data_IF_862106588004
#
_entry.id   IF_862106588004
#
_cell.length_a   1.000
_cell.length_b   1.000
_cell.length_c   1.000
_cell.angle_alpha   90.00
_cell.angle_beta   90.00
_cell.angle_gamma   90.00
#
_symmetry.space_group_name_H-M   'P 1'
#
loop_
_entity.id
_entity.type
_entity.pdbx_description
1 polymer ?
#
# COMPACT_ATOMS: atom_id res chain seq x y z
N UNK A 1 26.99 -20.13 23.70
CA UNK A 1 27.65 -20.92 22.79
C UNK A 1 26.75 -21.97 22.74
N UNK A 2 25.77 -22.97 23.33
CA UNK A 2 24.88 -24.04 22.93
C UNK A 2 23.83 -23.52 21.91
N UNK A 3 23.16 -22.15 22.14
CA UNK A 3 22.12 -21.76 20.89
C UNK A 3 23.27 -22.08 19.63
N UNK A 4 24.02 -21.32 19.15
CA UNK A 4 24.68 -21.26 18.20
C UNK A 4 24.77 -22.48 17.54
N UNK A 5 24.70 -23.71 18.27
CA UNK A 5 25.13 -25.01 17.72
C UNK A 5 24.01 -25.50 17.17
N UNK A 6 22.82 -25.20 18.39
CA UNK A 6 21.71 -25.83 18.10
C UNK A 6 20.96 -25.16 16.51
N UNK A 7 20.96 -23.88 15.96
CA UNK A 7 21.33 -23.50 15.09
C UNK A 7 22.24 -23.70 13.48
N UNK A 8 22.94 -23.89 14.10
CA UNK A 8 23.41 -24.99 13.02
C UNK A 8 23.26 -25.78 12.77
N UNK A 9 22.97 -26.84 13.62
CA UNK A 9 22.33 -28.38 13.61
C UNK A 9 21.25 -28.20 12.50
N UNK A 10 20.39 -27.74 12.55
CA UNK A 10 18.84 -27.27 11.83
C UNK A 10 19.45 -26.78 10.80
N UNK A 11 19.83 -26.29 10.45
CA UNK A 11 20.51 -25.28 8.86
C UNK A 11 20.99 -26.97 8.11
N UNK A 12 21.86 -28.08 8.97
CA UNK A 12 22.19 -28.83 8.10
C UNK A 12 21.26 -30.33 8.12
N UNK A 13 20.12 -30.22 8.43
CA UNK A 13 19.61 -31.45 8.02
C UNK A 13 18.15 -30.74 7.36
N UNK A 14 18.44 -29.98 6.32
CA UNK A 14 17.26 -29.65 5.32
C UNK A 14 18.01 -30.15 4.13
N UNK A 15 19.46 -30.85 3.75
CA UNK A 15 20.10 -30.98 2.67
C UNK A 15 19.89 -32.44 1.96
N UNK A 16 19.27 -32.97 2.23
CA UNK A 16 19.26 -34.52 2.05
C UNK A 16 17.85 -35.04 1.25
N UNK A 17 17.59 -34.11 0.38
CA UNK A 17 15.83 -34.85 -0.60
C UNK A 17 15.75 -33.66 -1.14
N UNK A 18 16.40 -32.83 -1.57
CA UNK A 18 16.00 -31.27 -2.68
C UNK A 18 15.59 -31.64 -3.72
N UNK A 19 14.77 -31.71 -4.26
CA UNK A 19 13.89 -31.60 -5.66
C UNK A 19 13.81 -29.69 -5.10
N UNK A 20 14.53 -29.25 -5.46
CA UNK A 20 14.59 -27.76 -5.36
C UNK A 20 12.92 -26.95 -5.12
N UNK A 21 12.30 -27.55 -3.94
CA UNK A 21 11.42 -27.44 -3.67
C UNK A 21 11.15 -26.05 -3.10
N UNK A 22 12.11 -25.41 -2.35
CA UNK A 22 11.78 -23.99 -1.74
C UNK A 22 13.16 -22.57 -2.69
N UNK A 23 12.42 -21.89 -2.63
CA UNK A 23 12.91 -20.45 -3.21
C UNK A 23 12.76 -18.60 -2.22
N UNK A 24 14.15 -18.71 -2.24
CA UNK A 24 14.02 -17.33 -1.38
C UNK A 24 13.96 -16.19 -2.96
N UNK A 25 13.22 -15.03 -2.21
CA UNK A 25 13.33 -14.05 -3.91
C UNK A 25 13.63 -12.64 -3.29
N UNK A 26 13.82 -11.58 -3.75
CA UNK A 26 13.97 -10.53 -3.63
C UNK A 26 13.84 -9.46 -4.82
N UNK A 27 12.70 -8.39 -4.42
CA UNK A 27 13.00 -7.29 -5.41
C UNK A 27 13.85 -6.28 -6.13
N UNK A 28 14.28 -6.84 -7.15
CA UNK A 28 15.22 -6.01 -8.05
C UNK A 28 15.22 -4.64 -8.27
N UNK A 29 13.85 -4.42 -8.60
CA UNK A 29 12.97 -3.07 -8.62
C UNK A 29 13.40 -1.94 -7.79
N UNK A 30 13.57 -2.98 -6.70
CA UNK A 30 13.83 -2.11 -5.17
C UNK A 30 13.86 -0.96 -4.86
N UNK A 31 15.29 -0.39 -5.47
CA UNK A 31 15.66 0.79 -5.45
C UNK A 31 15.14 1.61 -6.28
N UNK A 32 14.63 1.27 -7.69
CA UNK A 32 13.79 2.69 -7.83
C UNK A 32 12.84 2.17 -7.85
N UNK A 33 11.81 1.80 -6.91
CA UNK A 33 10.48 1.91 -6.53
C UNK A 33 10.37 1.97 -5.21
N UNK A 34 11.69 2.30 -4.15
CA UNK A 34 11.86 2.32 -3.12
C UNK A 34 11.09 1.77 -1.95
N UNK A 35 10.53 0.43 -2.47
CA UNK A 35 9.63 -0.71 -2.05
C UNK A 35 11.01 -1.86 -1.84
N UNK A 36 11.14 -2.56 -0.37
CA UNK A 36 11.91 -3.72 -0.99
C UNK A 36 10.94 -5.08 -0.10
N UNK A 37 11.34 -5.69 -0.93
CA UNK A 37 10.30 -7.15 -0.43
C UNK A 37 11.36 -8.32 -0.54
N UNK A 38 10.78 -8.79 0.17
CA UNK A 38 11.31 -10.60 0.98
C UNK A 38 10.13 -11.43 0.44
N UNK A 39 10.99 -12.68 -0.16
CA UNK A 39 9.56 -13.30 -0.57
C UNK A 39 10.10 -14.91 -0.52
N UNK A 40 9.20 -15.63 0.53
CA UNK A 40 9.57 -17.25 -0.11
C UNK A 40 8.53 -17.90 -0.50
N UNK A 41 9.01 -18.75 -1.38
CA UNK A 41 8.15 -19.57 -1.99
C UNK A 41 8.38 -21.28 -1.91
N UNK A 42 7.37 -21.86 -1.44
CA UNK A 42 7.27 -23.45 -1.38
C UNK A 42 6.31 -23.98 -2.59
N UNK A 43 7.09 -24.89 -3.36
CA UNK A 43 6.74 -25.71 -4.44
C UNK A 43 6.28 -26.90 -4.00
N UNK A 44 4.48 -26.89 -3.35
CA UNK A 44 3.54 -27.67 -3.25
C UNK A 44 3.67 -29.08 -4.52
N UNK A 45 3.64 -28.79 -5.48
CA UNK A 45 3.54 -29.46 -6.55
C UNK A 45 4.00 -29.27 -7.78
N UNK A 46 4.36 -29.59 -9.40
CA UNK A 46 4.86 -29.24 -10.54
C UNK A 46 4.11 -27.61 -10.68
N UNK A 47 3.02 -28.04 -10.28
CA UNK A 47 2.14 -26.61 -11.19
C UNK A 47 1.88 -25.33 -10.19
N UNK A 48 1.41 -25.64 -8.56
CA UNK A 48 0.96 -24.98 -7.55
C UNK A 48 2.45 -24.84 -6.49
N UNK A 49 2.62 -23.62 -6.14
CA UNK A 49 3.40 -23.10 -5.03
C UNK A 49 2.54 -22.07 -4.44
N UNK A 50 3.25 -22.03 -2.98
CA UNK A 50 2.83 -20.98 -2.02
C UNK A 50 3.93 -20.06 -1.61
N UNK A 51 3.44 -18.74 -1.87
CA UNK A 51 4.44 -17.44 -1.76
C UNK A 51 4.35 -16.40 -0.57
N UNK A 52 4.73 -16.22 0.59
CA UNK A 52 4.62 -15.69 1.31
C UNK A 52 5.77 -14.33 0.94
N UNK A 53 5.37 -12.74 0.46
CA UNK A 53 5.84 -11.50 0.35
C UNK A 53 6.13 -11.08 1.69
N UNK A 54 7.03 -10.40 2.06
CA UNK A 54 6.94 -9.69 2.97
C UNK A 54 7.72 -8.50 2.48
N UNK A 55 7.14 -6.64 2.78
CA UNK A 55 7.34 -5.56 1.77
C UNK A 55 7.49 -4.28 2.54
N UNK A 56 8.18 -3.61 2.85
CA UNK A 56 8.27 -2.38 3.24
C UNK A 56 8.75 -1.25 2.48
N UNK A 57 8.28 -0.34 2.78
CA UNK A 57 8.87 0.69 1.73
C UNK A 57 8.67 2.37 2.98
N UNK A 58 9.73 3.15 3.15
CA UNK A 58 10.30 4.15 3.89
C UNK A 58 9.05 5.09 3.68
N UNK A 59 8.86 5.65 4.17
CA UNK A 59 7.70 7.12 3.76
C UNK A 59 8.67 8.00 3.36
N UNK A 60 8.14 7.93 1.80
CA UNK A 60 9.15 8.91 1.12
C UNK A 60 8.25 9.40 -0.12
N UNK A 61 8.78 10.05 -1.32
CA UNK A 61 7.45 10.46 -2.49
C UNK A 61 7.33 9.79 -3.25
N UNK A 62 6.73 9.72 -3.88
CA UNK A 62 5.79 8.58 -4.73
C UNK A 62 6.42 8.78 -5.55
N UNK A 63 6.66 7.90 -6.29
CA UNK A 63 7.68 7.58 -7.31
C UNK A 63 6.84 8.13 -8.86
N UNK A 64 6.81 8.83 -9.81
CA UNK A 64 5.91 9.87 -10.81
C UNK A 64 5.15 9.73 -10.03
N UNK A 65 5.01 10.71 -9.25
CA UNK A 65 4.23 11.48 -8.51
C UNK A 65 3.08 12.35 -9.38
N UNK A 66 3.32 12.96 -10.50
CA UNK A 66 2.73 13.43 -11.03
C UNK A 66 1.92 12.81 -12.03
N UNK A 67 1.92 11.86 -12.64
CA UNK A 67 1.34 10.90 -13.07
C UNK A 67 0.09 10.32 -12.16
N UNK A 68 0.47 9.99 -11.03
CA UNK A 68 -0.68 9.52 -9.97
C UNK A 68 -1.23 10.30 -10.16
N UNK A 69 -1.08 12.33 -9.74
CA UNK A 69 -1.91 13.27 -9.41
C UNK A 69 -2.95 12.98 -10.20
N UNK A 70 -2.43 13.02 -11.63
CA UNK A 70 -3.10 13.14 -12.89
C UNK A 70 -4.30 11.69 -12.79
N UNK A 71 -3.52 10.59 -12.94
CA UNK A 71 -4.73 9.59 -12.23
C UNK A 71 -5.49 9.59 -11.43
N UNK A 72 -5.43 9.96 -10.18
CA UNK A 72 -6.27 10.28 -8.97
C UNK A 72 -7.44 11.41 -8.71
N UNK A 73 -6.83 12.56 -9.85
CA UNK A 73 -7.82 13.53 -10.19
C UNK A 73 -8.89 13.26 -11.31
N UNK A 74 -8.31 12.13 -11.82
CA UNK A 74 -9.14 11.80 -13.39
C UNK A 74 -10.04 10.84 -13.12
N UNK A 75 -9.83 9.39 -12.05
CA UNK A 75 -10.62 8.68 -11.71
C UNK A 75 -10.81 8.13 -10.35
N UNK A 76 -9.90 9.06 -9.38
CA UNK A 76 -10.01 8.75 -8.21
C UNK A 76 -11.38 9.13 -7.29
N UNK A 77 -12.60 9.55 -7.92
CA UNK A 77 -13.69 9.65 -7.36
C UNK A 77 -14.59 8.52 -7.78
N UNK A 78 -14.57 8.08 -8.80
CA UNK A 78 -14.98 6.80 -9.27
C UNK A 78 -14.41 5.46 -8.17
N UNK A 79 -13.37 5.72 -7.84
CA UNK A 79 -13.06 4.48 -7.16
C UNK A 79 -12.81 4.22 -5.43
N UNK A 80 -13.21 5.56 -5.31
CA UNK A 80 -12.90 5.82 -3.75
C UNK A 80 -14.00 6.72 -2.94
N UNK A 81 -14.95 7.19 -3.57
CA UNK A 81 -15.72 8.33 -3.35
C UNK A 81 -15.16 9.71 -2.95
N UNK A 82 -13.70 9.61 -2.78
CA UNK A 82 -13.19 11.23 -2.82
C UNK A 82 -12.50 11.51 -3.55
N UNK A 83 -12.62 13.03 -3.57
CA UNK A 83 -11.97 14.22 -4.54
C UNK A 83 -10.77 14.54 -4.47
N UNK A 84 -10.31 14.18 -5.41
CA UNK A 84 -8.62 14.40 -5.37
C UNK A 84 -8.13 16.17 -5.96
N UNK A 85 -9.46 17.11 -6.35
CA UNK A 85 -8.93 18.01 -7.24
C UNK A 85 -8.47 18.73 -6.04
N UNK A 86 -8.26 18.62 -4.67
CA UNK A 86 -7.76 19.76 -3.78
C UNK A 86 -6.44 19.10 -2.91
N UNK A 87 -6.21 17.41 -3.57
CA UNK A 87 -5.12 16.55 -2.58
C UNK A 87 -3.95 16.47 -3.90
N UNK A 88 -2.33 16.86 -3.67
CA UNK A 88 -1.40 16.97 -4.31
C UNK A 88 -0.87 15.84 -3.86
N UNK A 89 -1.06 15.05 -5.03
CA UNK A 89 -0.49 13.45 -4.86
C UNK A 89 0.92 13.15 -5.30
N UNK A 90 1.51 14.32 -6.20
CA UNK A 90 2.37 14.53 -6.88
C UNK A 90 3.38 15.28 -5.46
N UNK A 91 3.31 15.78 -5.09
CA UNK A 91 4.26 16.44 -3.12
C UNK A 91 3.64 15.30 -1.94
N UNK A 92 2.60 13.62 -2.26
CA UNK A 92 2.77 13.01 -0.89
C UNK A 92 3.97 12.16 -0.65
N UNK A 93 3.88 11.91 0.33
CA UNK A 93 4.92 10.95 0.76
C UNK A 93 4.38 9.70 1.41
N UNK A 94 4.60 8.40 1.27
CA UNK A 94 3.76 7.32 1.41
C UNK A 94 4.91 6.38 2.21
N UNK A 95 4.97 6.44 3.17
CA UNK A 95 5.34 4.73 3.66
C UNK A 95 3.95 3.64 3.77
N UNK A 96 4.94 2.26 4.00
CA UNK A 96 3.96 1.37 3.62
C UNK A 96 4.77 -0.14 4.19
N UNK A 97 4.12 -1.10 4.91
CA UNK A 97 4.62 -2.00 5.02
C UNK A 97 3.67 -2.91 5.09
N UNK A 98 3.94 -4.32 4.92
CA UNK A 98 2.62 -5.59 4.52
C UNK A 98 3.42 -6.85 4.26
N UNK A 99 2.17 -7.54 4.02
CA UNK A 99 2.48 -9.10 3.96
C UNK A 99 1.52 -9.67 3.21
N UNK A 100 2.03 -10.05 2.47
CA UNK A 100 0.91 -10.96 1.07
C UNK A 100 0.73 -12.33 0.59
N UNK A 101 0.45 -13.21 1.22
CA UNK A 101 0.56 -14.56 0.94
C UNK A 101 -0.09 -15.04 -0.12
N UNK A 102 -0.05 -15.78 -1.49
CA UNK A 102 0.64 -16.04 -2.65
C UNK A 102 -0.40 -17.72 -3.06
N UNK A 103 -0.99 -17.91 -3.10
CA UNK A 103 -1.08 -19.35 -4.04
C UNK A 103 -1.33 -19.00 -5.63
N UNK A 104 0.03 -19.84 -6.43
CA UNK A 104 0.43 -19.58 -7.78
C UNK A 104 -0.37 -20.98 -8.44
N UNK A 105 -0.58 -20.65 -9.53
CA UNK A 105 -0.62 -21.59 -10.14
C UNK A 105 -0.01 -21.45 -12.01
N UNK A 106 1.14 -22.49 -12.33
CA UNK A 106 2.07 -22.44 -13.32
C UNK A 106 1.60 -23.12 -14.33
N UNK A 107 1.51 -22.57 -15.42
CA UNK A 107 0.95 -22.66 -16.40
C UNK A 107 1.48 -23.38 -17.70
N UNK A 108 3.11 -22.86 -17.63
CA UNK A 108 3.89 -23.39 -18.60
C UNK A 108 4.88 -24.62 -18.25
N UNK A 109 5.85 -24.70 -19.24
CA UNK A 109 6.83 -25.67 -19.20
C UNK A 109 8.17 -25.18 -18.16
N UNK A 110 9.03 -25.70 -17.53
CA UNK A 110 9.94 -26.06 -16.51
C UNK A 110 11.08 -24.93 -16.39
N UNK A 111 11.61 -24.09 -17.48
CA UNK A 111 12.09 -22.78 -17.84
C UNK A 111 11.13 -21.55 -17.88
N UNK A 112 9.80 -21.73 -17.95
CA UNK A 112 9.40 -20.49 -18.67
C UNK A 112 8.06 -20.68 -18.52
N UNK A 113 7.35 -19.92 -17.60
CA UNK A 113 6.13 -20.07 -16.31
C UNK A 113 5.50 -19.01 -16.51
N UNK A 114 4.88 -18.88 -17.22
CA UNK A 114 3.32 -17.86 -17.09
C UNK A 114 2.34 -18.54 -15.80
N UNK A 115 1.87 -17.46 -15.22
CA UNK A 115 1.69 -17.87 -13.75
C UNK A 115 0.24 -17.10 -13.19
N UNK A 116 -0.87 -17.59 -12.71
CA UNK A 116 -1.93 -16.70 -12.04
C UNK A 116 -1.63 -16.96 -10.52
N UNK A 117 -1.83 -16.07 -9.93
CA UNK A 117 -2.37 -16.17 -8.16
C UNK A 117 -3.28 -15.62 -7.42
N UNK A 118 -3.74 -16.44 -6.47
CA UNK A 118 -4.81 -15.88 -5.75
C UNK A 118 -3.37 -15.31 -4.46
N UNK A 119 -3.99 -14.07 -4.48
CA UNK A 119 -3.44 -13.49 -3.38
C UNK A 119 -4.76 -12.76 -1.97
N UNK A 120 -3.83 -12.42 -0.88
CA UNK A 120 -4.58 -11.76 -0.17
C UNK A 120 -3.63 -10.92 0.24
N UNK A 121 -3.63 -9.49 0.89
CA UNK A 121 -2.43 -8.41 1.71
C UNK A 121 -3.34 -8.09 2.45
N UNK A 122 -2.37 -8.15 3.51
CA UNK A 122 -2.04 -6.71 4.66
C UNK A 122 -1.56 -5.50 4.54
N UNK A 123 -1.63 -4.75 4.83
CA UNK A 123 -0.87 -3.43 4.45
C UNK A 123 -1.33 -2.21 5.81
N UNK A 124 -0.68 -1.83 5.95
CA UNK A 124 -0.14 -0.56 6.79
C UNK A 124 0.96 0.78 6.28
N UNK A 125 -0.18 1.43 6.30
CA UNK A 125 0.17 3.17 5.31
C UNK A 125 0.29 3.94 6.65
N UNK A 126 0.92 4.67 6.01
CA UNK A 126 1.97 6.13 6.72
C UNK A 126 1.62 7.15 5.75
N UNK A 127 1.26 7.98 5.59
CA UNK A 127 1.22 9.01 4.50
C UNK A 127 1.26 9.84 4.62
N UNK A 128 1.77 11.26 4.40
CA UNK A 128 1.99 12.66 4.31
C UNK A 128 1.16 12.97 2.94
N UNK A 129 0.32 13.66 3.33
CA UNK A 129 -0.41 14.38 1.78
C UNK A 129 -0.36 15.92 1.71
N UNK A 130 -0.23 16.63 1.04
CA UNK A 130 -0.62 18.42 1.38
C UNK A 130 -2.06 18.52 0.21
N UNK A 131 -2.77 18.77 1.46
CA UNK A 131 -4.28 19.35 0.67
C UNK A 131 -4.68 20.81 0.63
N UNK A 132 -5.24 21.37 -0.03
CA UNK A 132 -5.95 23.12 -0.02
C UNK A 132 -6.85 22.81 0.84
N UNK A 133 -7.11 23.60 1.69
CA UNK A 133 -8.35 23.89 2.49
C UNK A 133 -9.13 25.17 2.55
N UNK A 134 -10.07 25.29 2.28
CA UNK A 134 -10.84 27.04 2.75
C UNK A 134 -11.38 27.53 4.00
N UNK A 135 -10.47 28.10 4.50
CA UNK A 135 -11.12 28.19 5.85
C UNK A 135 -11.40 29.80 5.67
N UNK A 136 -12.65 30.42 6.21
CA UNK A 136 -12.91 31.65 6.14
C UNK A 136 -12.60 31.79 7.51
N UNK A 137 -11.62 33.45 7.69
CA UNK A 137 -11.18 33.82 8.75
C UNK A 137 -11.76 35.47 8.54
N UNK A 138 -12.14 35.95 9.48
CA UNK A 138 -13.02 37.65 9.74
C UNK A 138 -13.74 37.64 8.29
N UNK A 139 -14.28 36.87 7.93
CA UNK A 139 -15.62 37.02 6.45
C UNK A 139 -14.36 36.93 5.05
N UNK A 140 -12.96 36.79 5.03
CA UNK A 140 -12.21 36.54 3.85
C UNK A 140 -12.33 34.31 4.07
N UNK A 141 -12.62 34.52 2.47
CA UNK A 141 -12.19 32.79 2.36
C UNK A 141 -10.58 32.76 2.13
N UNK A 142 -9.78 32.21 2.75
CA UNK A 142 -8.48 31.89 2.38
C UNK A 142 -8.38 30.04 2.12
N UNK A 143 -7.70 29.83 1.06
CA UNK A 143 -6.87 28.75 0.67
C UNK A 143 -5.80 28.49 1.42
N UNK A 144 -6.24 27.50 2.42
CA UNK A 144 -4.61 27.19 2.89
C UNK A 144 -4.04 25.90 2.62
N UNK A 145 -2.97 25.53 1.83
CA UNK A 145 -2.04 24.47 1.57
C UNK A 145 -1.65 23.84 2.66
N UNK A 146 -1.82 22.65 3.19
CA UNK A 146 -1.58 22.27 4.23
C UNK A 146 -0.85 20.82 4.29
N UNK A 147 0.10 20.21 5.02
CA UNK A 147 0.37 18.64 5.08
C UNK A 147 -0.63 17.82 6.08
N UNK A 148 -1.44 17.13 5.19
CA UNK A 148 -2.56 16.16 5.97
C UNK A 148 -1.51 14.89 5.84
N UNK A 149 -1.49 14.46 7.54
CA UNK A 149 -0.88 12.90 7.99
C UNK A 149 -1.98 11.95 8.05
N UNK A 150 -1.73 10.89 7.53
CA UNK A 150 -2.64 9.76 7.52
C UNK A 150 -2.47 8.59 7.59
N UNK A 151 -2.95 7.89 8.35
CA UNK A 151 -2.66 6.55 8.87
C UNK A 151 -3.70 5.63 8.55
N UNK A 152 -3.98 4.54 8.23
CA UNK A 152 -4.85 3.28 7.76
C UNK A 152 -3.91 1.63 7.68
N UNK A 153 -4.87 1.24 7.84
CA UNK A 153 -4.66 -0.59 7.60
C UNK A 153 -5.71 -1.05 6.32
N UNK A 154 -5.11 -1.88 5.52
CA UNK A 154 -5.85 -2.94 4.24
C UNK A 154 -5.72 -4.53 4.78
N UNK A 155 -7.38 -4.67 4.20
CA UNK A 155 -6.98 -6.31 4.47
C UNK A 155 -8.10 -6.27 2.79
N UNK A 156 -7.44 -6.91 1.65
CA UNK A 156 -7.84 -7.24 0.30
C UNK A 156 -7.50 -8.80 -0.19
N UNK A 157 -7.99 -9.48 -1.20
CA UNK A 157 -7.73 -9.73 -2.00
C UNK A 157 -7.98 -9.64 -3.11
N UNK A 158 -7.00 -10.90 -4.13
CA UNK A 158 -7.68 -10.24 -5.16
C UNK A 158 -6.94 -11.58 -6.37
N UNK A 159 -6.83 -11.34 -7.60
CA UNK A 159 -5.72 -11.94 -8.84
C UNK A 159 -4.34 -11.47 -9.30
N UNK A 160 -3.57 -12.14 -9.46
CA UNK A 160 -2.18 -11.89 -9.45
C UNK A 160 -1.56 -12.23 -10.92
N UNK A 161 -1.60 -12.19 -12.38
CA UNK A 161 -0.73 -12.50 -13.06
C UNK A 161 0.67 -12.26 -13.21
N UNK A 162 1.27 -13.19 -13.19
CA UNK A 162 3.17 -12.85 -13.89
C UNK A 162 3.78 -13.97 -14.89
N UNK A 163 5.20 -13.94 -14.30
CA UNK A 163 5.72 -14.99 -15.49
C UNK A 163 6.64 -15.41 -14.47
N UNK A 164 7.52 -16.17 -14.62
CA UNK A 164 8.63 -16.84 -13.70
C UNK A 164 9.64 -17.62 -14.93
N UNK A 165 10.91 -16.94 -15.44
CA UNK A 165 12.46 -17.82 -15.67
C UNK A 165 12.88 -18.46 -14.69
N UNK A 166 12.79 -19.47 -15.15
CA UNK A 166 13.93 -20.49 -14.14
C UNK A 166 15.12 -21.20 -14.61
N UNK A 167 16.44 -20.60 -14.24
CA UNK A 167 18.09 -21.17 -14.96
C UNK A 167 18.58 -21.98 -13.34
N UNK A 168 18.20 -23.14 -13.68
CA UNK A 168 18.77 -24.31 -12.28
C UNK A 168 18.58 -24.03 -11.21
N UNK A 169 18.98 -23.56 -10.26
CA UNK A 169 19.13 -22.78 -8.77
C UNK A 169 18.44 -21.07 -8.82
N UNK A 170 18.74 -20.38 -10.20
CA UNK A 170 18.59 -19.24 -10.24
C UNK A 170 16.92 -18.84 -11.07
N UNK A 171 16.42 -18.20 -10.81
CA UNK A 171 15.18 -17.79 -11.00
C UNK A 171 14.59 -16.04 -11.21
N UNK A 172 13.82 -15.79 -12.31
CA UNK A 172 13.29 -14.22 -12.28
C UNK A 172 12.09 -14.16 -12.77
N UNK A 173 11.07 -13.41 -11.36
CA UNK A 173 9.94 -13.34 -11.62
C UNK A 173 9.16 -12.23 -11.96
N UNK A 174 8.50 -12.01 -12.62
CA UNK A 174 8.37 -10.79 -13.41
C UNK A 174 6.59 -10.80 -13.05
N UNK A 175 5.66 -10.03 -11.68
CA UNK A 175 4.97 -9.39 -11.56
C UNK A 175 4.16 -8.19 -12.63
N UNK A 176 3.45 -8.73 -13.34
CA UNK A 176 2.76 -7.77 -14.31
C UNK A 176 1.69 -6.80 -13.73
N UNK A 177 0.61 -7.51 -12.74
CA UNK A 177 -0.24 -6.89 -12.37
C UNK A 177 -1.38 -7.80 -11.10
N UNK A 178 -1.72 -6.90 -10.36
CA UNK A 178 -2.62 -7.73 -9.54
C UNK A 178 -3.81 -6.85 -8.72
N UNK A 179 -4.71 -6.59 -9.60
CA UNK A 179 -6.10 -6.30 -9.08
C UNK A 179 -6.44 -6.91 -7.46
N UNK A 180 -7.00 -5.84 -6.47
CA UNK A 180 -6.96 -6.50 -5.35
C UNK A 180 -8.13 -5.46 -4.67
N UNK A 181 -8.93 -6.41 -3.90
CA UNK A 181 -10.33 -5.47 -3.30
C UNK A 181 -10.34 -5.95 -2.19
N UNK A 182 -11.17 -5.28 -1.15
CA UNK A 182 -10.61 -5.39 0.15
C UNK A 182 -11.22 -4.35 1.41
N UNK A 183 -10.95 -3.82 2.94
CA UNK A 183 -11.43 -2.96 3.21
C UNK A 183 -10.59 -2.14 4.14
N UNK A 184 -10.41 -0.90 4.21
CA UNK A 184 -9.58 -0.35 4.94
C UNK A 184 -9.95 0.31 6.08
N UNK A 185 -9.38 -0.01 7.64
CA UNK A 185 -9.68 0.22 8.94
C UNK A 185 -8.49 1.36 9.33
N UNK A 186 -8.96 2.13 10.42
CA UNK A 186 -8.11 2.76 11.19
C UNK A 186 -8.26 3.84 10.68
N UNK A 187 -8.46 4.49 9.27
CA UNK A 187 -8.11 5.30 8.77
C UNK A 187 -8.74 6.79 9.68
N UNK A 188 -7.42 7.29 10.23
CA UNK A 188 -6.90 9.00 10.98
C UNK A 188 -6.29 9.96 9.60
N UNK A 189 -7.13 10.80 9.61
CA UNK A 189 -6.09 11.51 8.85
C UNK A 189 -6.22 13.39 9.92
N UNK A 190 -5.05 13.61 9.86
CA UNK A 190 -4.62 14.95 10.63
C UNK A 190 -4.31 16.04 9.95
N UNK A 191 -4.67 16.92 9.77
CA UNK A 191 -4.20 18.65 9.71
C UNK A 191 -4.03 19.11 10.63
N UNK A 192 -3.12 19.85 10.82
CA UNK A 192 -2.83 20.92 12.26
C UNK A 192 -1.95 22.23 11.45
N UNK A 193 -2.49 23.34 11.79
CA UNK A 193 -2.25 24.36 12.10
C UNK A 193 -2.89 25.90 12.82
N UNK A 194 -1.66 26.43 13.20
CA UNK A 194 -2.12 27.36 14.58
C UNK A 194 -3.19 28.61 13.77
N UNK A 195 -3.90 28.49 12.43
CA UNK A 195 -4.89 29.16 12.44
C UNK A 195 -6.52 28.43 12.63
N UNK A 196 -6.49 27.52 12.79
CA UNK A 196 -7.49 26.68 13.31
C UNK A 196 -7.96 26.88 14.90
N UNK A 197 -6.74 27.09 15.29
CA UNK A 197 -6.98 27.97 16.90
C UNK A 197 -7.92 29.36 16.93
N UNK A 198 -7.20 30.00 15.83
CA UNK A 198 -7.82 31.42 16.00
C UNK A 198 -9.33 31.59 15.38
N UNK A 199 -10.25 30.77 14.73
CA UNK A 199 -11.70 30.37 14.23
C UNK A 199 -12.43 30.24 15.70
N UNK A 200 -13.62 31.60 15.64
CA UNK A 200 -14.84 31.12 16.39
C UNK A 200 -15.82 29.84 15.91
N UNK A 201 -16.44 29.47 16.39
CA UNK A 201 -17.18 28.02 16.51
C UNK A 201 -18.13 28.02 14.89
N UNK A 202 -18.44 29.21 14.57
CA UNK A 202 -19.27 29.21 13.52
C UNK A 202 -18.00 29.28 12.33
N UNK A 203 -16.88 29.69 12.24
CA UNK A 203 -16.00 29.73 11.22
C UNK A 203 -15.30 28.39 10.96
N UNK A 204 -15.57 27.39 12.03
CA UNK A 204 -15.53 25.60 12.54
C UNK A 204 -15.98 25.01 11.77
N UNK A 205 -17.20 25.88 12.19
CA UNK A 205 -18.76 24.49 11.10
C UNK A 205 -18.69 24.95 9.83
N UNK A 206 -18.62 25.93 9.40
CA UNK A 206 -17.87 26.27 8.22
C UNK A 206 -17.36 25.79 6.93
N UNK A 207 -15.89 25.50 8.02
CA UNK A 207 -14.74 24.82 7.57
C UNK A 207 -15.12 22.95 7.54
N UNK A 208 -16.07 22.55 8.69
CA UNK A 208 -16.18 21.48 8.41
C UNK A 208 -16.72 21.05 7.30
N UNK A 209 -17.96 22.12 6.96
CA UNK A 209 -19.14 21.45 5.92
C UNK A 209 -18.09 21.56 4.60
N UNK A 210 -17.30 22.65 4.40
CA UNK A 210 -16.46 22.70 3.38
C UNK A 210 -15.45 21.58 3.20
N UNK A 211 -14.74 21.04 4.29
CA UNK A 211 -14.06 19.76 3.96
C UNK A 211 -14.58 18.65 3.73
N UNK A 212 -16.04 18.07 4.04
CA UNK A 212 -17.07 17.21 3.88
C UNK A 212 -17.29 17.43 2.46
N UNK A 213 -17.89 19.01 1.94
CA UNK A 213 -17.98 18.88 0.32
C UNK A 213 -17.18 18.81 -0.27
N UNK A 214 -15.77 19.44 -0.07
CA UNK A 214 -14.89 19.72 -0.50
C UNK A 214 -14.04 18.30 -1.30
N UNK A 215 -13.73 17.13 -0.14
CA UNK A 215 -13.69 15.90 -0.47
C UNK A 215 -14.41 14.37 -0.83
N UNK A 216 -15.54 15.24 -0.35
CA UNK A 216 -16.33 13.91 -0.85
C UNK A 216 -16.96 12.99 0.20
N UNK A 217 -16.51 13.03 1.68
CA UNK A 217 -16.38 12.75 2.97
C UNK A 217 -17.66 12.07 3.04
N UNK A 218 -18.15 10.98 3.18
CA UNK A 218 -19.51 10.22 3.72
C UNK A 218 -19.81 10.37 5.37
N UNK A 219 -20.79 10.78 5.96
CA UNK A 219 -20.67 10.73 7.02
C UNK A 219 -21.16 8.68 7.48
N UNK A 220 -21.40 8.43 6.09
CA UNK A 220 -21.24 6.59 6.76
C UNK A 220 -20.16 5.94 6.88
N UNK A 221 -19.08 6.51 6.42
CA UNK A 221 -17.24 6.20 6.31
C UNK A 221 -16.32 7.08 7.64
N UNK A 222 -17.05 8.15 7.26
CA UNK A 222 -15.88 9.54 8.19
C UNK A 222 -16.60 10.05 9.26
N UNK A 223 -16.30 10.45 10.31
CA UNK A 223 -16.13 11.50 11.18
C UNK A 223 -15.68 12.64 11.61
N UNK A 224 -15.66 14.16 11.05
CA UNK A 224 -14.93 15.08 11.10
C UNK A 224 -14.97 15.74 12.32
N UNK A 225 -13.68 16.24 13.03
CA UNK A 225 -13.36 16.88 14.36
C UNK A 225 -12.47 17.74 14.35
N UNK A 226 -13.01 19.43 14.61
CA UNK A 226 -11.66 20.18 14.60
C UNK A 226 -12.10 20.82 16.45
N UNK A 227 -10.88 20.70 17.02
CA UNK A 227 -10.34 21.59 18.05
C UNK A 227 -9.46 22.00 18.04
N UNK A 228 -8.49 23.06 18.62
CA UNK A 228 -7.83 23.53 19.00
C UNK A 228 -7.21 23.71 17.86
N UNK A 229 -6.06 23.15 17.42
CA UNK A 229 -4.92 23.47 16.33
C UNK A 229 -4.78 22.36 15.26
N UNK A 230 -6.39 21.52 15.72
CA UNK A 230 -6.20 19.94 14.68
C UNK A 230 -7.45 20.32 14.40
N UNK A 231 -7.56 19.11 12.67
CA UNK A 231 -8.33 19.02 11.91
C UNK A 231 -8.69 17.69 12.09
N UNK A 232 -9.23 16.65 12.26
CA UNK A 232 -9.12 14.98 12.70
C UNK A 232 -10.11 14.74 11.61
N UNK A 233 -9.34 13.59 11.09
CA UNK A 233 -10.70 12.36 10.11
C UNK A 233 -10.54 11.15 10.25
N UNK A 234 -11.58 10.56 11.49
CA UNK A 234 -11.42 9.32 11.61
C UNK A 234 -12.80 8.32 10.68
N UNK A 235 -12.04 6.92 10.50
CA UNK A 235 -13.07 6.05 10.04
C UNK A 235 -14.04 5.43 11.46
N UNK A 236 -15.37 5.62 11.26
CA UNK A 236 -16.71 5.10 11.86
C UNK A 236 -16.51 3.40 11.36
N UNK A 237 -16.83 3.66 10.01
CA UNK A 237 -16.70 2.02 9.56
C UNK A 237 -15.70 1.59 8.59
N UNK A 238 -15.90 0.51 8.20
CA UNK A 238 -14.60 0.02 7.42
C UNK A 238 -15.20 0.40 5.95
N UNK A 239 -13.91 1.01 5.06
CA UNK A 239 -14.24 2.21 3.89
C UNK A 239 -13.69 0.60 3.12
N UNK A 240 -14.38 0.47 1.81
CA UNK A 240 -14.32 -0.23 0.49
C UNK A 240 -13.09 0.06 0.06
N UNK A 241 -11.60 -0.87 -0.11
CA UNK A 241 -10.86 -0.22 -0.67
C UNK A 241 -10.33 -1.30 -2.00
N UNK A 242 -10.10 -0.49 -3.13
CA UNK A 242 -9.45 -1.10 -4.38
C UNK A 242 -7.97 -0.57 -4.31
N UNK A 243 -7.29 -1.90 -4.79
CA UNK A 243 -5.74 -1.84 -5.13
C UNK A 243 -5.36 -2.33 -6.26
N UNK A 244 -4.13 -2.25 -6.69
CA UNK A 244 -3.17 -2.43 -7.89
C UNK A 244 -2.02 -3.21 -7.50
N UNK A 245 -1.68 -3.86 -7.32
CA UNK A 245 -0.46 -4.57 -6.94
C UNK A 245 0.17 -4.43 -8.60
N UNK A 246 0.99 -3.51 -8.62
CA UNK A 246 1.81 -3.04 -9.75
C UNK A 246 3.41 -4.12 -10.08
N UNK A 247 3.60 -3.34 -11.23
CA UNK A 247 4.72 -4.23 -12.01
C UNK A 247 5.89 -4.57 -10.71
N UNK A 248 6.63 -5.78 -10.82
CA UNK A 248 7.13 -6.30 -9.86
C UNK A 248 8.49 -7.02 -10.48
N UNK A 249 10.00 -6.91 -10.15
CA UNK A 249 10.53 -7.97 -10.81
C UNK A 249 11.45 -8.59 -9.72
N UNK A 250 11.25 -9.64 -9.65
CA UNK A 250 12.25 -10.51 -8.13
C UNK A 250 13.22 -11.57 -8.91
N UNK A 251 13.95 -11.31 -8.01
CA UNK A 251 15.43 -12.58 -8.25
C UNK A 251 15.15 -13.55 -7.67
N UNK A 252 15.19 -14.72 -7.35
CA UNK A 252 14.75 -15.69 -7.00
C UNK A 252 16.34 -17.42 -6.72
N UNK A 253 16.46 -17.52 -5.56
CA UNK A 253 17.79 -18.84 -5.39
C UNK A 253 16.85 -20.03 -4.53
N UNK A 254 16.72 -20.93 -5.68
CA UNK A 254 16.32 -21.95 -4.99
C UNK A 254 16.88 -23.21 -4.11
N UNK A 255 16.41 -24.20 -2.70
CA UNK A 255 17.44 -24.82 -2.70
C UNK A 255 16.21 -26.23 -2.31
#
# INVERSE_FOLDING_TARGET
MRFLVFFCLLGISFSIFSQQKNAIKFNVAGPLTQTYSLQYERLLNKKISFNNTFFYRQKSLIPFGSQVDTLAKRYGVGLTGIKFNYIFMDEAKVGVKGYSPELRFYLGKKKNRPFVALFGQYEDFDMAVPASLSVLYRGLTVDVKTPVNFTFNTLSGGLLIGKQWKWNRVGLDLVVIGPHFGKAKGFYAVAQTELLSKLSEAERMYLKDKIIERFGLSGQYFALDIAGEKAEIKSVNPVPYLGIRGFGLNMSYSF
#
